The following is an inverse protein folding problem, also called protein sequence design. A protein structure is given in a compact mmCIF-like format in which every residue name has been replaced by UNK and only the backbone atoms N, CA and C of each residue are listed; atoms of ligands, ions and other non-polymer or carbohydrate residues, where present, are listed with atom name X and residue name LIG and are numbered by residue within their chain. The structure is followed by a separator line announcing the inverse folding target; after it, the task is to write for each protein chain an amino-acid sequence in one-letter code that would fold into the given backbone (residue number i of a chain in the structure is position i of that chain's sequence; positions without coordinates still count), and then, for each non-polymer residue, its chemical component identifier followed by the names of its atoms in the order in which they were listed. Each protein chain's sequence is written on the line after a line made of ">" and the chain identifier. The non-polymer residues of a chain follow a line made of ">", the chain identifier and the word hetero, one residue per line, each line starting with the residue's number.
data_IF_898755074484
#
_entry.id   IF_898755074484
#
_cell.length_a   1.000
_cell.length_b   1.000
_cell.length_c   1.000
_cell.angle_alpha   90.00
_cell.angle_beta   90.00
_cell.angle_gamma   90.00
#
_symmetry.space_group_name_H-M   'P 1'
#
loop_
_entity.id
_entity.type
_entity.pdbx_description
1 polymer ?
#
# COMPACT_ATOMS: atom_id res chain seq x y z
N UNK A 1 11.09 5.05 -24.08
CA UNK A 1 12.27 4.05 -24.00
C UNK A 1 14.00 4.69 -23.65
N UNK A 2 14.30 4.35 -23.02
CA UNK A 2 15.47 4.24 -22.33
C UNK A 2 17.01 4.21 -22.48
N UNK A 3 18.04 4.85 -22.68
CA UNK A 3 19.26 4.27 -24.01
C UNK A 3 20.16 3.34 -22.43
N UNK A 4 19.85 3.55 -21.06
CA UNK A 4 20.61 2.79 -20.19
C UNK A 4 19.90 1.13 -19.87
N UNK A 5 18.99 1.17 -20.62
CA UNK A 5 18.36 -0.54 -20.83
C UNK A 5 19.11 -1.25 -21.64
N UNK A 6 19.50 -2.60 -21.19
CA UNK A 6 19.42 -3.32 -19.81
C UNK A 6 20.89 -3.32 -19.18
N UNK A 7 21.12 -2.12 -18.34
CA UNK A 7 22.18 -1.72 -17.49
C UNK A 7 22.28 -2.71 -16.42
N UNK A 8 20.79 -3.28 -15.77
CA UNK A 8 21.34 -4.02 -14.54
C UNK A 8 21.61 -5.78 -15.14
N UNK A 9 21.07 -5.80 -16.41
CA UNK A 9 20.74 -7.37 -16.80
C UNK A 9 22.13 -7.98 -17.58
N UNK A 10 22.57 -8.76 -17.14
CA UNK A 10 23.91 -9.83 -17.93
C UNK A 10 23.89 -9.00 -19.19
N UNK A 11 23.08 -9.46 -20.32
CA UNK A 11 22.65 -9.92 -21.40
C UNK A 11 22.65 -7.95 -22.06
N UNK A 12 23.90 -7.25 -22.24
CA UNK A 12 23.63 -6.19 -23.28
C UNK A 12 23.13 -6.00 -24.50
N UNK A 13 23.20 -7.22 -25.07
CA UNK A 13 22.48 -6.97 -26.48
C UNK A 13 21.23 -7.33 -26.92
N UNK A 14 20.22 -7.27 -26.17
CA UNK A 14 18.50 -7.59 -26.19
C UNK A 14 18.13 -7.04 -27.29
N UNK A 15 18.41 -5.68 -27.19
CA UNK A 15 17.62 -4.47 -28.29
C UNK A 15 18.23 -5.12 -29.56
N UNK A 16 19.45 -5.28 -29.88
CA UNK A 16 20.04 -5.69 -31.13
C UNK A 16 19.26 -7.24 -31.27
N UNK A 17 19.12 -8.11 -30.57
CA UNK A 17 18.67 -9.34 -30.65
C UNK A 17 17.02 -9.53 -31.18
N UNK A 18 16.25 -8.43 -30.62
CA UNK A 18 14.89 -8.08 -30.27
C UNK A 18 14.87 -7.72 -32.07
N UNK A 19 15.60 -6.42 -31.96
CA UNK A 19 15.53 -5.81 -33.10
C UNK A 19 15.66 -7.16 -34.90
N UNK A 20 16.53 -8.09 -34.48
CA UNK A 20 16.94 -8.99 -35.92
C UNK A 20 15.68 -10.09 -35.77
N UNK A 21 14.90 -10.02 -34.33
CA UNK A 21 13.83 -11.35 -34.51
C UNK A 21 12.74 -10.77 -35.06
N UNK A 22 12.18 -9.22 -34.72
CA UNK A 22 10.90 -9.31 -35.31
C UNK A 22 11.48 -8.16 -36.47
N UNK A 23 11.99 -8.08 -37.18
CA UNK A 23 12.30 -7.39 -38.59
C UNK A 23 11.77 -7.85 -39.78
N UNK A 24 11.15 -9.76 -39.81
CA UNK A 24 10.54 -10.12 -40.52
C UNK A 24 9.56 -9.91 -40.84
N UNK A 25 8.88 -9.45 -39.52
CA UNK A 25 7.09 -9.52 -39.21
C UNK A 25 6.62 -7.94 -39.50
N UNK A 26 7.47 -6.99 -38.83
CA UNK A 26 7.62 -5.16 -39.05
C UNK A 26 8.44 -4.83 -39.08
N UNK A 27 8.51 -3.33 -39.59
CA UNK A 27 9.15 -2.54 -39.96
C UNK A 27 10.30 -1.85 -39.35
N UNK A 28 11.78 -2.12 -39.99
CA UNK A 28 12.74 -2.09 -38.96
C UNK A 28 12.85 -0.61 -38.17
N UNK A 29 12.33 0.41 -39.09
CA UNK A 29 12.28 2.11 -38.59
C UNK A 29 11.61 2.10 -37.44
N UNK A 30 10.29 1.54 -37.28
CA UNK A 30 9.33 1.71 -36.38
C UNK A 30 9.75 0.57 -34.74
N UNK A 31 10.68 -0.26 -35.39
CA UNK A 31 11.05 -1.57 -34.12
C UNK A 31 12.28 -0.64 -33.12
N UNK A 32 12.77 0.11 -34.22
CA UNK A 32 14.07 1.11 -33.54
C UNK A 32 13.93 2.20 -32.82
N UNK A 33 12.73 2.68 -33.36
CA UNK A 33 11.92 3.94 -32.31
C UNK A 33 11.67 3.46 -31.25
N UNK A 34 10.95 2.38 -31.17
CA UNK A 34 10.09 1.96 -30.24
C UNK A 34 11.07 1.35 -29.17
N UNK A 35 12.18 0.88 -29.29
CA UNK A 35 13.08 0.68 -28.56
C UNK A 35 14.18 1.50 -27.95
N UNK A 36 14.43 2.93 -28.48
CA UNK A 36 15.02 4.24 -28.23
C UNK A 36 16.73 4.31 -28.93
N UNK A 37 16.92 3.09 -29.78
CA UNK A 37 18.18 3.19 -30.38
C UNK A 37 18.56 4.47 -30.77
N UNK A 38 17.25 5.11 -31.33
CA UNK A 38 17.77 6.53 -32.46
C UNK A 38 18.31 7.87 -31.92
N UNK A 39 18.13 7.67 -30.33
CA UNK A 39 18.28 8.87 -29.48
C UNK A 39 19.79 8.53 -28.53
N UNK A 40 20.96 7.81 -29.21
CA UNK A 40 22.19 7.56 -29.37
C UNK A 40 22.97 8.62 -30.16
N UNK A 41 22.61 10.20 -29.90
CA UNK A 41 23.46 10.79 -30.37
C UNK A 41 23.23 12.45 -29.33
N UNK A 42 24.36 12.65 -28.45
CA UNK A 42 24.78 14.09 -27.88
C UNK A 42 26.23 14.15 -28.89
N UNK A 43 25.54 14.85 -29.62
CA UNK A 43 27.11 15.43 -30.40
C UNK A 43 28.14 16.07 -29.43
N UNK A 44 29.78 16.13 -30.03
CA UNK A 44 30.64 16.02 -29.64
C UNK A 44 30.62 17.82 -29.23
N UNK A 45 30.62 18.15 -28.37
CA UNK A 45 30.97 19.70 -27.80
C UNK A 45 31.64 19.56 -26.30
N UNK A 46 33.48 19.90 -26.53
CA UNK A 46 34.30 20.31 -25.94
C UNK A 46 33.89 20.85 -24.86
N UNK A 47 34.35 21.06 -23.71
CA UNK A 47 35.00 21.91 -22.75
C UNK A 47 34.01 22.43 -21.80
N UNK A 48 33.78 21.59 -20.63
CA UNK A 48 33.52 22.17 -19.26
C UNK A 48 32.75 21.71 -18.52
N UNK A 49 34.46 20.84 -17.46
CA UNK A 49 33.78 20.01 -16.12
C UNK A 49 33.35 21.27 -15.14
N UNK A 50 31.55 20.58 -15.39
CA UNK A 50 30.60 21.60 -13.72
C UNK A 50 29.60 19.83 -13.71
N UNK A 51 29.45 20.35 -12.52
CA UNK A 51 27.89 19.50 -11.53
C UNK A 51 26.93 19.08 -13.19
N UNK A 52 26.42 20.51 -13.79
CA UNK A 52 25.89 20.40 -15.07
C UNK A 52 25.97 19.41 -15.92
N UNK A 53 26.94 19.08 -15.98
CA UNK A 53 27.35 16.94 -17.09
C UNK A 53 27.05 16.28 -15.94
N UNK A 54 27.42 16.10 -14.93
CA UNK A 54 27.36 15.07 -14.09
C UNK A 54 25.54 14.70 -13.79
N UNK A 55 24.65 15.85 -13.89
CA UNK A 55 23.07 15.79 -14.21
C UNK A 55 22.71 15.21 -15.38
N UNK A 56 23.29 16.02 -16.43
CA UNK A 56 23.56 16.07 -17.33
C UNK A 56 23.80 14.56 -18.40
N UNK A 57 24.15 13.88 -17.58
CA UNK A 57 24.19 12.40 -18.50
C UNK A 57 23.86 11.34 -17.87
N UNK A 58 22.22 11.77 -16.77
CA UNK A 58 21.27 10.84 -15.79
C UNK A 58 20.56 10.45 -16.71
N UNK A 59 20.16 9.09 -16.92
CA UNK A 59 18.85 9.04 -17.92
C UNK A 59 17.69 8.76 -16.60
N UNK A 60 17.03 10.10 -16.41
CA UNK A 60 15.74 10.53 -15.50
C UNK A 60 14.67 9.48 -15.71
N UNK A 61 14.57 9.57 -16.93
CA UNK A 61 13.13 8.50 -17.79
C UNK A 61 13.58 7.23 -16.80
N UNK A 62 14.84 6.39 -16.95
CA UNK A 62 15.08 5.15 -16.38
C UNK A 62 15.24 5.34 -14.36
N UNK A 63 15.43 6.20 -13.89
CA UNK A 63 15.62 6.25 -12.70
C UNK A 63 14.33 6.07 -11.83
N UNK A 64 13.68 6.75 -12.67
CA UNK A 64 11.96 7.29 -12.58
C UNK A 64 11.28 6.27 -12.40
N UNK A 65 11.78 4.77 -13.61
CA UNK A 65 11.09 3.57 -13.42
C UNK A 65 12.09 2.53 -12.32
N UNK A 66 12.98 3.06 -11.93
CA UNK A 66 14.03 2.37 -11.27
C UNK A 66 13.18 2.49 -9.61
N UNK A 67 13.10 3.53 -9.47
CA UNK A 67 12.76 4.43 -8.66
C UNK A 67 11.04 3.53 -8.11
N UNK A 68 10.16 3.47 -9.11
CA UNK A 68 9.18 3.17 -9.37
C UNK A 68 9.34 1.47 -8.41
N UNK A 69 9.62 0.97 -9.58
CA UNK A 69 10.28 -0.70 -8.74
C UNK A 69 10.38 -0.47 -7.41
N UNK A 70 11.68 0.06 -6.74
CA UNK A 70 12.12 -0.18 -5.64
C UNK A 70 10.83 0.34 -4.49
N UNK A 71 9.68 1.33 -4.82
CA UNK A 71 9.12 1.61 -3.96
C UNK A 71 7.65 0.46 -3.74
N UNK A 72 7.41 -0.44 -4.97
CA UNK A 72 6.96 -1.81 -5.32
C UNK A 72 7.45 -2.98 -4.56
N UNK A 73 8.03 -2.87 -3.53
CA UNK A 73 9.27 -3.87 -3.01
C UNK A 73 8.16 -3.78 -1.76
N UNK A 74 8.05 -5.07 -1.29
CA UNK A 74 7.18 -4.89 0.23
C UNK A 74 8.37 -4.62 1.37
N UNK A 75 9.67 -5.50 1.00
CA UNK A 75 10.60 -5.17 1.83
C UNK A 75 10.73 -4.07 2.34
N UNK A 76 11.35 -3.21 0.65
CA UNK A 76 12.12 -2.05 0.83
C UNK A 76 10.84 -1.02 1.79
N UNK A 77 9.76 -0.93 1.15
CA UNK A 77 8.42 -0.06 2.15
C UNK A 77 8.34 -0.31 3.56
N UNK A 78 8.29 -1.95 4.05
CA UNK A 78 8.76 -2.20 5.36
C UNK A 78 9.92 -1.02 6.30
N UNK A 79 10.71 -1.25 5.34
CA UNK A 79 12.16 -0.78 6.18
C UNK A 79 11.95 1.31 5.63
N UNK A 80 11.19 1.70 4.95
CA UNK A 80 11.30 3.25 4.70
C UNK A 80 10.10 3.93 5.69
N UNK A 81 8.94 2.69 6.39
CA UNK A 81 8.17 3.04 7.01
C UNK A 81 8.69 2.54 8.37
N UNK A 82 9.63 1.80 8.61
CA UNK A 82 10.17 1.78 10.18
C UNK A 82 11.16 3.10 9.89
N UNK A 83 11.78 3.27 9.15
CA UNK A 83 12.63 4.43 8.99
C UNK A 83 11.85 5.72 9.26
N UNK A 84 10.65 6.19 8.64
CA UNK A 84 9.81 6.80 8.93
C UNK A 84 9.37 6.92 10.29
N UNK A 85 9.00 6.02 11.07
CA UNK A 85 8.59 5.92 12.76
C UNK A 85 9.45 6.14 13.44
N UNK A 86 11.00 5.82 13.11
CA UNK A 86 12.07 6.22 13.68
C UNK A 86 12.07 7.87 13.79
N UNK A 87 11.87 8.75 12.62
CA UNK A 87 11.75 9.69 12.33
C UNK A 87 10.55 10.52 13.29
N UNK A 88 9.31 10.32 12.94
CA UNK A 88 8.26 10.76 13.82
C UNK A 88 8.76 10.44 15.06
N UNK A 89 9.57 9.44 15.83
CA UNK A 89 9.53 9.20 17.19
C UNK A 89 10.41 10.28 17.52
N UNK A 90 11.30 10.93 16.99
CA UNK A 90 12.02 11.99 17.88
C UNK A 90 10.45 13.43 18.12
N UNK A 91 9.53 12.96 17.16
CA UNK A 91 8.54 14.18 17.80
C UNK A 91 7.83 13.72 18.62
N UNK A 92 7.48 12.13 18.86
CA UNK A 92 6.55 11.84 19.77
C UNK A 92 7.03 10.69 20.43
N UNK A 93 7.81 10.36 21.58
CA UNK A 93 8.71 9.22 22.43
C UNK A 93 7.40 8.08 21.87
N UNK A 94 6.66 8.20 22.05
CA UNK A 94 5.10 6.89 21.48
C UNK A 94 5.66 5.72 20.46
N UNK A 95 5.86 6.82 19.51
CA UNK A 95 6.06 5.91 18.20
C UNK A 95 7.30 5.17 18.30
N UNK A 96 8.14 5.15 19.33
CA UNK A 96 9.35 4.21 19.36
C UNK A 96 8.57 2.78 19.80
N UNK A 97 7.52 2.48 20.59
CA UNK A 97 6.54 1.68 20.72
C UNK A 97 6.73 0.87 19.52
N UNK A 98 6.09 1.15 18.06
CA UNK A 98 5.83 0.54 17.34
C UNK A 98 7.35 -0.02 16.18
N UNK A 99 8.51 -0.18 16.90
CA UNK A 99 9.47 -0.67 16.19
C UNK A 99 9.51 -1.53 17.26
N UNK A 100 9.02 -2.10 18.33
CA UNK A 100 8.63 -3.36 18.79
C UNK A 100 7.90 -4.16 18.37
N UNK A 101 7.41 -3.89 17.47
CA UNK A 101 6.23 -5.08 16.70
C UNK A 101 7.57 -5.27 15.39
N UNK A 102 8.69 -5.32 15.27
CA UNK A 102 9.26 -5.90 14.39
C UNK A 102 10.20 -6.59 14.35
N UNK A 103 9.99 -7.45 16.14
CA UNK A 103 10.11 -8.83 16.90
C UNK A 103 9.34 -9.95 16.29
N UNK A 104 7.80 -9.45 15.94
CA UNK A 104 7.22 -10.45 16.06
C UNK A 104 7.69 -10.52 14.13
N UNK A 105 7.91 -10.20 13.30
CA UNK A 105 8.06 -9.89 11.79
C UNK A 105 9.42 -10.71 11.67
N UNK A 106 10.27 -10.54 12.46
CA UNK A 106 11.63 -10.91 12.81
C UNK A 106 11.76 -12.69 12.92
N UNK A 107 10.64 -13.02 13.83
CA UNK A 107 11.25 -14.73 14.07
C UNK A 107 9.90 -15.32 12.96
N UNK A 108 10.80 -16.68 12.59
CA UNK A 108 10.19 -17.38 11.58
C UNK A 108 8.63 -18.00 11.87
N UNK A 109 8.30 -18.47 12.99
CA UNK A 109 7.54 -18.87 13.99
C UNK A 109 6.13 -17.69 14.05
N UNK A 110 6.35 -16.85 14.53
CA UNK A 110 5.72 -15.75 14.55
C UNK A 110 4.99 -15.15 13.01
N UNK A 111 6.38 -15.16 11.96
CA UNK A 111 5.53 -14.42 10.86
C UNK A 111 4.66 -15.71 10.21
N UNK A 112 5.20 -17.11 10.68
CA UNK A 112 3.84 -18.08 10.12
C UNK A 112 2.63 -17.98 10.98
N UNK A 113 2.60 -18.00 11.81
CA UNK A 113 1.38 -17.27 13.26
C UNK A 113 0.50 -16.11 12.14
N UNK A 114 1.08 -14.84 11.79
CA UNK A 114 0.67 -13.87 11.21
C UNK A 114 -0.08 -14.45 9.86
N UNK A 115 1.00 -15.19 9.17
CA UNK A 115 0.52 -15.42 7.65
C UNK A 115 -0.58 -16.70 8.18
N UNK A 116 -0.67 -17.10 8.87
CA UNK A 116 -2.28 -18.16 8.94
C UNK A 116 -3.46 -17.64 9.28
N UNK A 117 -3.56 -16.82 9.33
CA UNK A 117 -4.71 -15.38 9.69
C UNK A 117 -4.91 -14.20 8.24
N UNK A 118 -3.36 -14.13 7.67
CA UNK A 118 -3.40 -13.04 6.53
C UNK A 118 -3.61 -14.39 5.21
N UNK A 119 -3.61 -15.33 5.39
CA UNK A 119 -3.99 -16.28 3.88
C UNK A 119 -5.47 -16.32 3.73
N UNK A 120 -6.08 -16.25 4.98
CA UNK A 120 -7.59 -16.22 4.86
C UNK A 120 -8.04 -15.09 4.65
N UNK A 121 -7.54 -13.84 4.66
CA UNK A 121 -7.91 -12.18 5.01
C UNK A 121 -9.04 -12.09 4.21
N UNK A 122 -9.37 -12.51 3.14
CA UNK A 122 -10.19 -11.79 1.96
C UNK A 122 -11.95 -12.80 2.58
N UNK A 123 -11.62 -13.84 2.94
CA UNK A 123 -12.48 -14.49 3.86
C UNK A 123 -13.12 -13.98 5.12
N UNK A 124 -12.10 -13.58 5.59
CA UNK A 124 -12.48 -12.76 7.03
C UNK A 124 -12.96 -11.09 6.97
N UNK A 125 -12.43 -10.56 5.71
CA UNK A 125 -13.20 -9.29 5.25
C UNK A 125 -14.49 -9.41 5.34
N UNK A 126 -15.31 -10.53 4.16
CA UNK A 126 -16.46 -11.01 3.70
C UNK A 126 -16.89 -10.89 4.91
N UNK A 127 -16.77 -11.77 6.07
CA UNK A 127 -17.50 -12.70 7.40
C UNK A 127 -17.58 -11.25 8.36
N UNK A 128 -16.86 -10.18 8.46
CA UNK A 128 -17.18 -9.18 9.23
C UNK A 128 -17.36 -8.18 8.26
N UNK A 129 -18.08 -8.30 6.76
CA UNK A 129 -18.65 -7.19 6.22
C UNK A 129 -20.33 -7.46 6.67
N UNK A 130 -20.24 -8.86 6.48
CA UNK A 130 -21.68 -9.64 6.59
C UNK A 130 -22.49 -9.25 7.71
N UNK A 131 -21.47 -9.81 8.84
CA UNK A 131 -21.75 -9.13 10.43
C UNK A 131 -22.04 -7.91 10.63
N UNK A 132 -21.49 -6.89 10.15
CA UNK A 132 -21.96 -5.56 9.61
C UNK A 132 -23.01 -5.37 9.45
N UNK A 133 -23.56 -5.55 8.18
CA UNK A 133 -24.95 -5.41 7.59
C UNK A 133 -25.71 -6.01 8.61
N UNK A 134 -25.66 -7.60 9.07
CA UNK A 134 -26.77 -7.98 9.84
C UNK A 134 -27.18 -6.99 11.35
N UNK A 135 -25.70 -6.45 12.39
CA UNK A 135 -26.07 -5.96 12.81
C UNK A 135 -26.88 -4.42 12.57
N UNK A 136 -26.66 -4.19 11.48
CA UNK A 136 -27.07 -2.77 10.89
C UNK A 136 -28.77 -3.06 10.56
N UNK A 137 -28.91 -3.98 10.10
CA UNK A 137 -30.61 -5.00 10.14
C UNK A 137 -31.42 -4.52 11.31
N UNK A 138 -30.47 -5.35 12.35
CA UNK A 138 -31.12 -5.02 13.92
C UNK A 138 -31.05 -3.82 14.36
N UNK A 139 -30.26 -3.21 13.81
CA UNK A 139 -30.31 -1.36 14.88
C UNK A 139 -31.37 -0.74 14.49
N UNK A 140 -31.45 -0.99 13.25
CA UNK A 140 -32.94 -0.59 11.95
C UNK A 140 -34.35 -0.71 12.81
N UNK A 141 -33.86 -2.02 13.07
CA UNK A 141 -35.21 -2.75 13.88
C UNK A 141 -35.52 -1.90 15.11
N UNK A 142 -34.60 -2.07 15.97
CA UNK A 142 -34.28 -1.71 17.35
C UNK A 142 -34.73 -0.35 17.45
N UNK A 143 -34.31 1.00 16.30
CA UNK A 143 -34.61 2.21 16.71
C UNK A 143 -35.52 2.25 16.04
N UNK A 144 -36.53 1.74 15.28
CA UNK A 144 -37.78 2.10 14.79
C UNK A 144 -38.94 1.25 16.00
N UNK A 145 -38.87 0.39 16.47
CA UNK A 145 -40.15 -0.59 17.28
C UNK A 145 -39.43 -0.26 18.73
N UNK A 146 -38.07 0.03 19.41
CA UNK A 146 -37.55 -0.49 20.42
C UNK A 146 -36.94 0.82 20.89
N UNK A 147 -37.34 1.87 20.46
CA UNK A 147 -36.62 3.11 21.03
C UNK A 147 -37.22 3.74 22.45
N UNK A 148 -37.66 2.99 23.12
CA UNK A 148 -38.13 3.57 24.11
C UNK A 148 -37.68 2.82 25.27
N UNK A 149 -37.52 1.98 24.85
CA UNK A 149 -36.09 0.80 25.90
C UNK A 149 -34.96 1.02 25.78
N UNK A 150 -34.57 1.85 24.93
CA UNK A 150 -33.11 1.55 24.90
C UNK A 150 -32.85 3.43 25.21
N UNK A 151 -33.32 4.44 25.37
CA UNK A 151 -33.87 5.91 25.85
C UNK A 151 -33.43 5.40 27.28
N UNK A 152 -32.59 5.58 28.02
CA UNK A 152 -33.40 5.31 28.94
C UNK A 152 -32.86 6.77 30.08
N UNK A 153 -33.54 7.48 30.89
CA UNK A 153 -32.96 8.50 31.70
C UNK A 153 -32.68 7.77 32.75
N UNK A 154 -30.91 8.03 33.04
CA UNK A 154 -30.85 7.53 34.11
C UNK A 154 -30.11 8.92 35.26
N UNK A 155 -30.74 9.27 36.06
CA UNK A 155 -30.80 10.58 37.04
C UNK A 155 -30.08 12.11 36.23
N UNK A 156 -30.95 12.13 35.26
CA UNK A 156 -30.57 13.78 35.14
C UNK A 156 -29.43 13.44 33.88
N UNK A 157 -28.72 12.68 33.66
CA UNK A 157 -28.00 12.64 32.74
C UNK A 157 -28.55 11.89 31.46
N UNK A 158 -29.15 12.33 30.37
CA UNK A 158 -29.45 11.72 28.85
C UNK A 158 -28.42 10.87 28.94
N UNK A 159 -28.75 9.34 28.67
CA UNK A 159 -27.53 8.24 28.29
C UNK A 159 -28.24 7.75 26.83
N UNK A 160 -27.90 8.46 25.72
CA UNK A 160 -28.59 8.54 24.28
C UNK A 160 -27.68 7.74 23.46
N UNK A 161 -28.01 5.91 24.16
CA UNK A 161 -27.76 4.91 23.53
C UNK A 161 -28.21 4.49 22.19
N UNK A 162 -29.32 5.07 21.91
CA UNK A 162 -29.98 4.86 20.56
C UNK A 162 -31.25 6.16 20.50
N UNK A 163 -30.54 7.66 20.86
CA UNK A 163 -30.99 8.95 20.15
C UNK A 163 -30.73 9.14 18.11
N UNK A 164 -29.76 8.82 18.20
CA UNK A 164 -29.28 8.83 16.99
C UNK A 164 -29.32 7.35 15.97
N UNK A 165 -29.45 7.44 15.07
CA UNK A 165 -28.87 5.99 14.25
C UNK A 165 -27.59 5.81 14.23
N UNK A 166 -26.90 6.22 14.27
CA UNK A 166 -25.65 6.10 14.22
C UNK A 166 -24.86 6.03 15.59
N UNK A 167 -25.62 6.25 16.60
CA UNK A 167 -25.01 5.90 18.27
C UNK A 167 -25.41 4.49 18.25
N UNK A 168 -26.64 4.19 18.03
CA UNK A 168 -27.45 3.23 18.14
C UNK A 168 -26.70 1.78 17.48
N UNK A 169 -25.96 2.62 16.81
CA UNK A 169 -25.19 1.29 15.58
C UNK A 169 -24.14 0.88 16.55
N UNK A 170 -23.31 2.06 16.70
CA UNK A 170 -22.25 1.95 17.76
C UNK A 170 -22.33 1.29 18.89
N UNK A 171 -23.50 1.42 19.37
CA UNK A 171 -23.56 0.45 20.75
C UNK A 171 -23.93 -0.55 20.49
N UNK A 172 -24.82 -1.02 19.13
CA UNK A 172 -25.27 -2.51 19.08
C UNK A 172 -23.61 -3.46 18.57
N UNK A 173 -23.03 -2.37 17.73
CA UNK A 173 -21.49 -2.88 17.50
C UNK A 173 -20.77 -3.17 18.47
N UNK A 174 -20.43 -2.11 19.34
CA UNK A 174 -19.89 -2.34 20.41
C UNK A 174 -19.69 -3.23 21.69
N UNK A 175 -21.26 -2.82 21.93
CA UNK A 175 -21.89 -3.58 23.62
C UNK A 175 -22.09 -5.33 23.23
N UNK A 176 -22.61 -5.66 22.02
CA UNK A 176 -23.51 -6.47 21.65
C UNK A 176 -22.60 -7.68 21.10
N UNK A 177 -21.83 -7.05 20.23
CA UNK A 177 -20.53 -8.40 20.05
C UNK A 177 -20.16 -8.67 20.75
N UNK A 178 -19.36 -7.69 21.95
CA UNK A 178 -18.82 -8.01 22.86
C UNK A 178 -19.64 -8.74 24.12
N UNK A 179 -20.56 -8.98 24.46
CA UNK A 179 -21.46 -9.43 25.39
C UNK A 179 -21.43 -10.96 25.41
N UNK A 180 -21.17 -12.01 24.51
CA UNK A 180 -21.12 -13.21 24.20
C UNK A 180 -22.55 -13.69 24.32
N UNK A 181 -22.93 -13.22 24.63
CA UNK A 181 -24.99 -13.92 25.08
C UNK A 181 -26.22 -13.02 24.52
N UNK A 182 -25.73 -12.58 23.03
CA UNK A 182 -26.66 -11.56 23.24
C UNK A 182 -26.67 -9.92 23.24
N UNK A 183 -27.94 -8.98 22.44
CA UNK A 183 -28.46 -7.69 22.51
C UNK A 183 -29.80 -7.91 23.68
#
# INVERSE_FOLDING_TARGET
>A
STPSFPQMYWDKFVKKKVRNKYSIQYDHGEITTLLGMDKINPDTETGRFGLSKFFGGIDIQYLIWKWGVVFTDISFLYLAVYFAASAFGNLNYFLYACHLLDVAVSFKTLRTIIQSVTHNGKQLVLTVMLTSIVIYLYTVVAFNFFRKFYVKDNDGVPDPKCNDMKTCFIFHLHTGLRAGGGI
#
